data_IF_153336700067
#
_entry.id   IF_153336700067
#
_cell.length_a   1.000
_cell.length_b   1.000
_cell.length_c   1.000
_cell.angle_alpha   90.00
_cell.angle_beta   90.00
_cell.angle_gamma   90.00
#
_symmetry.space_group_name_H-M   'P 1'
#
loop_
_entity.id
_entity.type
_entity.pdbx_description
1 polymer ?
#
# COMPACT_ATOMS: atom_id res chain seq x y z
N UNK A 1 46.67 -8.75 -11.80
CA UNK A 1 45.32 -8.66 -12.54
C UNK A 1 44.51 -9.86 -11.89
N UNK A 2 44.23 -10.37 -10.91
CA UNK A 2 43.76 -11.57 -10.25
C UNK A 2 43.20 -11.32 -9.33
N UNK A 3 43.73 -10.22 -8.43
CA UNK A 3 43.20 -10.18 -6.78
C UNK A 3 41.61 -9.47 -6.86
N UNK A 4 41.00 -8.50 -8.33
CA UNK A 4 40.26 -7.47 -8.43
C UNK A 4 38.85 -8.47 -8.78
N UNK A 5 39.29 -9.87 -9.71
CA UNK A 5 38.03 -10.56 -9.67
C UNK A 5 37.48 -11.25 -9.03
N UNK A 6 38.44 -11.81 -7.51
CA UNK A 6 38.28 -12.35 -6.45
C UNK A 6 37.21 -12.08 -5.60
N UNK A 7 37.50 -10.25 -5.54
CA UNK A 7 36.81 -9.24 -4.56
C UNK A 7 35.59 -9.53 -4.98
N UNK A 8 35.25 -9.23 -6.36
CA UNK A 8 33.87 -9.22 -6.82
C UNK A 8 32.55 -10.23 -6.69
N UNK A 9 33.72 -11.80 -6.66
CA UNK A 9 33.19 -12.97 -6.61
C UNK A 9 32.80 -12.66 -5.24
N UNK A 10 32.78 -12.50 -3.93
CA UNK A 10 32.96 -12.59 -2.78
C UNK A 10 31.28 -11.36 -2.33
N UNK A 11 31.88 -10.27 -2.94
CA UNK A 11 30.63 -9.70 -2.71
C UNK A 11 29.79 -9.65 -3.51
N UNK A 12 29.46 -10.17 -4.31
CA UNK A 12 28.45 -10.99 -5.48
C UNK A 12 27.84 -12.45 -4.56
N UNK A 13 28.32 -12.90 -3.66
CA UNK A 13 28.35 -13.89 -3.17
C UNK A 13 27.61 -13.28 -1.62
N UNK A 14 28.34 -12.58 -0.72
CA UNK A 14 27.38 -11.83 -0.23
C UNK A 14 26.29 -11.15 -0.16
N UNK A 15 26.08 -9.82 -1.69
CA UNK A 15 24.68 -9.78 -1.86
C UNK A 15 23.79 -11.38 -2.45
N UNK A 16 24.56 -11.84 -2.56
CA UNK A 16 23.24 -13.35 -3.28
C UNK A 16 22.49 -14.15 -1.77
N UNK A 17 23.69 -14.17 -0.58
CA UNK A 17 23.43 -14.61 0.77
C UNK A 17 22.44 -13.30 1.08
N UNK A 18 22.70 -12.31 1.17
CA UNK A 18 21.53 -11.20 1.62
C UNK A 18 20.40 -11.67 0.89
N UNK A 19 20.05 -11.60 -0.10
CA UNK A 19 19.08 -11.62 -1.10
C UNK A 19 18.58 -13.07 -0.36
N UNK A 20 19.32 -14.41 -0.50
CA UNK A 20 18.77 -15.62 -0.11
C UNK A 20 17.89 -15.50 1.52
N UNK A 21 18.28 -14.72 2.43
CA UNK A 21 18.15 -14.69 3.92
C UNK A 21 16.86 -13.51 3.87
N UNK A 22 16.60 -13.05 2.63
CA UNK A 22 15.35 -12.09 2.76
C UNK A 22 14.31 -13.15 2.39
N UNK A 23 14.24 -14.00 2.20
CA UNK A 23 12.69 -14.77 1.51
C UNK A 23 12.08 -15.80 3.11
N UNK A 24 12.34 -15.50 4.26
CA UNK A 24 11.39 -16.19 5.30
C UNK A 24 10.49 -15.17 5.18
N UNK A 25 9.63 -14.16 4.98
CA UNK A 25 8.72 -13.55 4.90
C UNK A 25 8.22 -12.58 3.74
N UNK A 26 7.15 -12.90 3.03
CA UNK A 26 6.92 -12.47 1.18
C UNK A 26 6.63 -10.93 1.66
N UNK A 27 6.81 -10.05 3.09
CA UNK A 27 6.35 -8.65 3.03
C UNK A 27 7.48 -8.06 3.11
N UNK A 28 6.85 -6.57 2.02
CA UNK A 28 7.83 -5.69 2.12
C UNK A 28 7.84 -4.88 2.74
N UNK A 29 8.41 -3.70 3.08
CA UNK A 29 8.12 -2.52 3.81
C UNK A 29 7.76 -1.42 2.73
N UNK A 30 7.55 -0.21 2.88
CA UNK A 30 6.83 0.93 2.18
C UNK A 30 7.82 1.38 1.34
N UNK A 31 8.80 1.35 2.08
CA UNK A 31 9.95 2.05 1.46
C UNK A 31 11.23 0.87 0.72
N UNK A 32 10.94 0.06 0.97
CA UNK A 32 11.51 -1.05 -0.41
C UNK A 32 11.02 -1.82 -1.50
N UNK A 33 9.79 -1.14 -1.67
CA UNK A 33 8.95 -0.89 -3.07
C UNK A 33 9.85 -0.65 -3.66
N UNK A 34 9.91 -0.90 -5.06
CA UNK A 34 11.13 -0.92 -6.18
C UNK A 34 10.75 -1.31 -7.35
N UNK A 35 10.34 0.32 -7.96
CA UNK A 35 9.44 0.26 -9.76
C UNK A 35 9.41 -1.12 -10.70
N UNK A 36 10.81 -1.91 -10.29
CA UNK A 36 10.77 -2.91 -11.25
C UNK A 36 9.97 -4.56 -10.86
N UNK A 37 9.17 -4.12 -9.97
CA UNK A 37 8.63 -5.72 -9.38
C UNK A 37 7.34 -5.30 -8.87
N UNK A 38 6.65 -6.30 -9.67
CA UNK A 38 5.54 -6.28 -10.21
C UNK A 38 4.37 -7.27 -9.15
N UNK A 39 4.97 -7.77 -7.96
CA UNK A 39 3.60 -8.21 -6.83
C UNK A 39 4.42 -7.96 -5.71
N UNK A 40 3.83 -6.98 -4.72
CA UNK A 40 3.91 -6.60 -3.28
C UNK A 40 3.16 -7.19 -2.45
N UNK A 41 3.52 -7.27 -1.39
CA UNK A 41 2.71 -7.72 -0.03
C UNK A 41 2.87 -6.58 0.96
N UNK A 42 2.38 -5.78 1.64
CA UNK A 42 2.82 -4.79 2.91
C UNK A 42 1.61 -5.58 3.83
N UNK A 43 2.39 -5.80 5.08
CA UNK A 43 1.64 -5.95 6.34
C UNK A 43 2.16 -4.85 7.19
N UNK A 44 0.97 -4.40 7.48
CA UNK A 44 0.70 -3.01 8.43
C UNK A 44 -0.18 -3.02 9.71
N UNK A 45 -0.07 -2.42 10.63
CA UNK A 45 -0.95 -2.16 11.57
C UNK A 45 -1.44 -0.82 11.15
N UNK A 46 -2.75 -1.06 11.87
CA UNK A 46 -3.75 0.61 11.98
C UNK A 46 -3.66 0.90 13.23
N UNK A 47 -3.26 2.15 13.22
CA UNK A 47 -2.52 3.13 14.12
C UNK A 47 -3.75 4.11 14.29
N UNK A 48 -4.57 4.50 13.17
CA UNK A 48 -5.97 5.28 13.50
C UNK A 48 -6.52 4.67 12.22
N UNK A 49 -7.96 5.24 12.49
CA UNK A 49 -9.50 5.40 12.09
C UNK A 49 -10.23 6.26 12.05
N UNK A 50 -10.68 6.84 11.17
CA UNK A 50 -11.87 7.51 11.36
C UNK A 50 -13.13 7.31 11.44
N UNK A 51 -14.19 7.50 11.88
CA UNK A 51 -15.31 6.97 11.67
C UNK A 51 -16.03 7.27 10.60
N UNK A 52 -16.89 6.28 9.58
CA UNK A 52 -17.27 6.35 8.30
C UNK A 52 -17.83 8.01 8.28
N UNK A 53 -17.72 8.38 7.31
CA UNK A 53 -18.35 9.75 6.63
C UNK A 53 -19.08 9.50 5.42
N UNK A 54 -20.59 9.77 5.68
CA UNK A 54 -21.61 9.69 4.50
C UNK A 54 -21.97 11.14 3.54
N UNK A 55 -21.84 10.47 2.36
CA UNK A 55 -22.08 11.86 1.05
C UNK A 55 -23.67 11.01 0.49
N UNK A 56 -24.02 12.45 -0.07
CA UNK A 56 -24.79 12.19 -1.39
C UNK A 56 -24.93 11.11 -2.52
N UNK A 57 -22.77 10.99 -2.70
CA UNK A 57 -22.34 9.82 -3.36
C UNK A 57 -22.54 8.03 -2.89
N UNK A 58 -22.30 8.31 -1.93
CA UNK A 58 -21.85 7.09 -0.94
C UNK A 58 -20.94 7.32 0.56
N UNK A 59 -20.23 6.48 0.88
CA UNK A 59 -19.56 6.37 2.06
C UNK A 59 -18.01 6.13 1.73
N UNK A 60 -17.43 6.92 2.98
CA UNK A 60 -15.66 6.53 2.72
C UNK A 60 -15.32 6.77 4.68
N UNK A 61 -14.54 5.79 4.79
CA UNK A 61 -13.44 6.23 6.14
C UNK A 61 -12.14 6.27 5.42
N UNK A 62 -11.30 6.62 6.74
CA UNK A 62 -9.80 7.02 6.56
C UNK A 62 -9.06 6.12 7.34
N UNK A 63 -7.71 5.40 7.55
CA UNK A 63 -7.43 4.88 8.71
C UNK A 63 -5.58 5.16 7.89
N UNK A 64 -4.62 5.21 9.25
CA UNK A 64 -3.54 5.34 8.78
C UNK A 64 -2.30 4.20 9.03
N UNK A 65 -2.13 3.18 8.50
CA UNK A 65 -1.00 2.35 7.92
C UNK A 65 0.45 2.90 8.94
N UNK A 66 0.80 2.26 9.70
CA UNK A 66 2.52 2.02 9.95
C UNK A 66 3.50 0.80 9.68
N UNK A 67 4.14 0.58 9.28
CA UNK A 67 5.26 -0.39 9.07
C UNK A 67 6.57 0.33 9.79
N UNK A 68 7.80 -0.65 9.40
CA UNK A 68 9.16 -0.26 10.21
C UNK A 68 9.46 0.71 9.13
N UNK A 69 9.14 1.19 7.82
CA UNK A 69 9.66 1.81 7.38
C UNK A 69 8.87 3.58 7.29
N UNK A 70 7.96 3.32 8.05
CA UNK A 70 6.96 4.78 7.68
C UNK A 70 5.49 4.25 7.79
N UNK A 71 5.11 5.70 7.42
CA UNK A 71 3.60 5.35 7.64
C UNK A 71 2.69 6.25 6.43
N UNK A 72 1.38 5.65 5.88
CA UNK A 72 0.48 5.88 5.29
C UNK A 72 -0.71 6.24 5.61
N UNK A 73 -1.44 7.19 4.57
CA UNK A 73 -2.81 7.57 5.28
C UNK A 73 -3.76 6.44 3.83
N UNK A 74 -4.54 5.49 4.48
CA UNK A 74 -5.27 4.78 3.15
C UNK A 74 -6.72 5.52 3.38
N UNK A 75 -7.59 5.63 2.63
CA UNK A 75 -8.94 6.39 2.10
C UNK A 75 -9.73 5.20 1.53
N UNK A 76 -10.77 4.56 1.41
CA UNK A 76 -11.43 3.51 1.03
C UNK A 76 -12.73 3.95 1.14
N UNK A 77 -13.26 3.82 -0.18
CA UNK A 77 -14.38 4.01 -0.27
C UNK A 77 -15.45 2.97 -0.81
N UNK A 78 -16.92 3.34 -0.87
CA UNK A 78 -17.67 2.89 -1.14
C UNK A 78 -17.15 1.61 -2.71
N UNK A 79 -17.46 0.22 -2.63
CA UNK A 79 -18.24 -0.46 -1.46
C UNK A 79 -17.66 -1.00 -0.64
N UNK A 80 -16.18 -1.00 -0.28
CA UNK A 80 -15.36 -1.83 0.20
C UNK A 80 -15.79 -1.44 2.19
N UNK A 81 -16.16 -0.10 2.05
CA UNK A 81 -16.47 0.39 3.85
C UNK A 81 -17.02 -0.67 4.46
N UNK A 82 -18.21 -0.55 4.02
CA UNK A 82 -18.89 -1.96 5.11
C UNK A 82 -18.44 -3.04 5.71
N UNK A 83 -17.04 -3.55 4.57
CA UNK A 83 -16.65 -4.96 4.82
C UNK A 83 -15.32 -4.64 5.86
N UNK A 84 -14.55 -3.44 5.30
CA UNK A 84 -13.03 -3.18 6.03
C UNK A 84 -13.64 -2.16 7.33
N UNK A 85 -14.33 -1.96 7.73
CA UNK A 85 -14.88 -1.06 9.09
C UNK A 85 -14.85 -1.79 10.32
N UNK A 86 -15.22 -2.95 10.34
CA UNK A 86 -14.67 -3.69 11.75
C UNK A 86 -13.31 -4.55 11.73
N UNK A 87 -12.93 -4.19 11.14
CA UNK A 87 -11.62 -5.21 11.10
C UNK A 87 -9.89 -3.81 11.72
N UNK A 88 -9.06 -4.48 12.06
CA UNK A 88 -8.12 -4.11 12.80
C UNK A 88 -6.66 -4.14 12.02
N UNK A 89 -6.58 -5.55 11.51
CA UNK A 89 -5.43 -5.89 10.62
C UNK A 89 -5.71 -6.32 9.30
N UNK A 90 -4.42 -5.36 8.35
CA UNK A 90 -4.76 -5.08 7.01
C UNK A 90 -3.42 -5.75 6.33
N UNK A 91 -3.71 -6.11 5.57
CA UNK A 91 -2.85 -6.32 4.73
C UNK A 91 -2.72 -5.95 3.24
N UNK A 92 -1.90 -5.24 2.38
CA UNK A 92 -2.41 -4.69 1.05
C UNK A 92 -1.82 -5.12 0.04
N UNK A 93 -2.02 -5.24 -0.42
CA UNK A 93 -1.36 -6.53 -1.57
C UNK A 93 -1.73 -5.84 -3.16
N UNK A 94 -0.27 -5.72 -3.51
CA UNK A 94 -0.12 -5.07 -5.33
C UNK A 94 0.37 -5.71 -6.22
N UNK A 95 -0.35 -5.98 -6.78
CA UNK A 95 0.07 -7.16 -8.66
C UNK A 95 0.14 -6.19 -9.74
N UNK A 96 1.48 -6.78 -10.48
CA UNK A 96 1.38 -6.03 -12.05
C UNK A 96 2.23 -4.83 -11.60
N UNK A 97 0.90 -3.98 -12.93
CA UNK A 97 1.44 -2.29 -13.08
C UNK A 97 0.99 -1.82 -11.64
N UNK A 98 0.20 -1.98 -10.93
CA UNK A 98 -0.17 -1.48 -9.86
C UNK A 98 1.43 -1.27 -8.38
N UNK A 99 1.68 -2.17 -8.77
CA UNK A 99 3.23 -2.57 -7.82
C UNK A 99 4.08 -1.34 -8.63
N UNK A 100 4.55 -1.83 -9.79
CA UNK A 100 5.13 -0.87 -10.66
C UNK A 100 5.33 0.47 -10.68
N UNK A 101 4.09 1.02 -11.29
CA UNK A 101 3.54 2.36 -10.93
C UNK A 101 3.53 3.14 -9.27
N UNK A 102 3.50 2.06 -7.89
CA UNK A 102 3.45 2.74 -6.77
C UNK A 102 5.36 3.44 -6.59
N UNK A 103 5.22 4.44 -6.98
CA UNK A 103 6.23 5.66 -5.94
C UNK A 103 6.07 6.61 -5.12
N UNK A 104 5.71 5.89 -4.74
CA UNK A 104 4.65 7.38 -3.30
C UNK A 104 5.53 7.39 -2.33
N UNK A 105 5.97 8.52 -1.39
CA UNK A 105 6.50 9.22 -0.45
C UNK A 105 5.54 8.45 0.75
N UNK A 106 6.66 8.27 1.82
CA UNK A 106 6.14 8.16 3.08
C UNK A 106 5.30 9.05 3.70
N UNK A 107 4.02 9.11 4.31
CA UNK A 107 2.92 9.98 4.69
C UNK A 107 2.06 10.62 3.32
N UNK A 108 2.14 9.88 2.03
CA UNK A 108 1.44 10.17 1.19
C UNK A 108 -0.36 9.56 1.24
N UNK A 109 -1.52 9.94 0.60
CA UNK A 109 -2.29 9.51 1.24
C UNK A 109 -2.67 8.71 -0.48
N UNK A 110 -3.03 7.14 -0.11
CA UNK A 110 -3.20 6.11 -0.80
C UNK A 110 -5.25 6.17 -0.95
N UNK A 111 -5.73 6.42 -2.02
CA UNK A 111 -7.60 6.31 -2.38
C UNK A 111 -7.30 4.96 -3.12
N UNK A 112 -7.95 3.80 -2.42
CA UNK A 112 -8.23 2.73 -3.18
C UNK A 112 -9.75 2.35 -3.41
N UNK A 113 -10.25 2.56 -4.48
CA UNK A 113 -11.70 2.07 -4.89
C UNK A 113 -11.73 1.06 -6.03
N UNK A 114 -12.60 0.21 -5.53
CA UNK A 114 -12.90 -1.23 -6.42
C UNK A 114 -11.55 -1.94 -6.23
N UNK A 115 -11.24 -2.26 -4.97
CA UNK A 115 -10.27 -3.49 -4.32
C UNK A 115 -11.12 -4.62 -4.09
N UNK A 116 -10.03 -5.97 -4.53
CA UNK A 116 -11.26 -7.54 -3.95
C UNK A 116 -10.89 -7.58 -2.71
N UNK A 117 -11.53 -8.10 -1.82
CA UNK A 117 -11.54 -8.24 -0.48
C UNK A 117 -11.34 -9.59 -0.21
N UNK A 118 -10.18 -10.46 0.06
CA UNK A 118 -9.81 -11.54 0.88
C UNK A 118 -9.91 -11.31 1.73
N UNK A 119 -10.70 -12.23 2.79
CA UNK A 119 -10.64 -12.68 4.06
C UNK A 119 -10.32 -13.75 4.46
N UNK A 120 -8.78 -14.31 4.96
CA UNK A 120 -8.73 -15.27 5.90
C UNK A 120 -8.02 -15.63 7.39
N UNK A 121 -8.43 -15.99 8.11
CA UNK A 121 -8.66 -16.45 9.28
C UNK A 121 -8.07 -15.04 9.86
N UNK A 122 -9.57 -14.25 9.58
CA UNK A 122 -9.54 -12.98 10.74
C UNK A 122 -8.64 -11.55 10.27
N UNK A 123 -7.66 -12.20 9.18
CA UNK A 123 -6.64 -11.22 8.22
C UNK A 123 -7.37 -11.12 6.76
N UNK A 124 -7.33 -9.85 6.75
CA UNK A 124 -8.04 -9.18 5.40
C UNK A 124 -7.20 -8.51 4.41
N UNK A 125 -6.86 -9.69 3.52
CA UNK A 125 -6.35 -8.85 2.45
C UNK A 125 -6.82 -8.32 1.38
N UNK A 126 -6.59 -6.82 1.89
CA UNK A 126 -7.08 -6.03 0.54
C UNK A 126 -5.89 -6.06 -0.82
N UNK A 127 -6.56 -6.58 -2.04
CA UNK A 127 -5.88 -7.34 -3.00
C UNK A 127 -6.30 -6.04 -3.91
N UNK A 128 -5.45 -5.19 -5.02
CA UNK A 128 -5.83 -4.48 -5.61
C UNK A 128 -5.69 -5.46 -7.27
N UNK A 129 -6.81 -5.45 -7.73
CA UNK A 129 -7.18 -6.03 -8.79
C UNK A 129 -7.06 -5.20 -9.95
N UNK A 130 -7.10 -5.53 -11.66
CA UNK A 130 -6.95 -4.53 -12.56
C UNK A 130 -8.28 -3.45 -12.71
N UNK A 131 -9.60 -3.57 -11.64
CA UNK A 131 -10.51 -2.26 -11.48
C UNK A 131 -10.17 -1.59 -10.68
N UNK A 132 -9.13 -1.88 -9.91
CA UNK A 132 -9.17 -1.06 -9.36
C UNK A 132 -8.20 0.29 -9.42
N UNK A 133 -9.11 1.39 -8.85
CA UNK A 133 -8.10 2.39 -8.77
C UNK A 133 -7.36 3.15 -7.81
N UNK A 134 -6.35 2.49 -8.10
CA UNK A 134 -4.91 3.50 -6.78
C UNK A 134 -4.73 4.77 -6.99
N UNK A 135 -4.83 6.00 -6.58
CA UNK A 135 -4.72 7.33 -6.74
C UNK A 135 -3.90 7.77 -5.60
N UNK A 136 -3.15 8.52 -5.44
CA UNK A 136 -2.86 9.94 -4.58
C UNK A 136 -3.29 11.25 -4.79
N UNK A 137 -3.45 11.73 -6.19
CA UNK A 137 -4.29 12.68 -6.69
C UNK A 137 -5.51 12.56 -6.41
N UNK A 138 -6.14 13.10 -5.29
CA UNK A 138 -7.55 13.48 -5.16
C UNK A 138 -8.35 13.80 -6.15
N UNK A 139 -7.77 14.91 -6.65
CA UNK A 139 -8.51 15.36 -8.21
C UNK A 139 -8.88 14.80 -8.88
N UNK A 140 -8.05 13.42 -9.65
CA UNK A 140 -8.40 12.55 -10.40
C UNK A 140 -9.57 11.58 -10.09
N UNK A 141 -10.26 11.75 -8.50
CA UNK A 141 -11.32 11.30 -7.82
C UNK A 141 -12.60 12.45 -7.57
N UNK A 142 -13.40 11.89 -9.14
CA UNK A 142 -14.61 13.43 -9.45
C UNK A 142 -14.87 13.91 -7.78
N UNK A 143 -14.32 13.66 -6.50
CA UNK A 143 -14.70 13.98 -5.34
C UNK A 143 -13.77 14.21 -4.18
N UNK A 144 -12.82 13.90 -4.80
CA UNK A 144 -11.38 14.55 -4.20
C UNK A 144 -11.36 16.27 -4.61
N UNK A 145 -11.95 16.55 -5.60
CA UNK A 145 -12.20 17.67 -5.67
C UNK A 145 -12.69 18.56 -4.83
N UNK A 146 -13.74 17.99 -4.09
CA UNK A 146 -14.66 17.91 -3.29
C UNK A 146 -13.74 18.09 -1.79
N UNK A 147 -12.85 17.32 -1.46
CA UNK A 147 -12.10 16.96 -0.09
C UNK A 147 -10.94 18.37 -0.01
N UNK A 148 -10.29 18.76 -1.51
CA UNK A 148 -9.67 19.70 -1.25
C UNK A 148 -10.40 20.79 -1.40
N UNK A 149 -11.67 21.15 -2.42
CA UNK A 149 -12.45 22.64 -1.31
C UNK A 149 -12.68 22.68 -0.24
N UNK A 150 -13.17 21.55 0.60
CA UNK A 150 -13.26 21.47 1.92
C UNK A 150 -12.47 21.95 2.86
N UNK A 151 -10.82 21.02 2.75
CA UNK A 151 -9.69 21.94 3.33
C UNK A 151 -9.13 23.32 3.23
N UNK A 152 -9.00 23.55 1.61
CA UNK A 152 -8.89 25.48 1.46
C UNK A 152 -10.24 25.82 2.11
N UNK A 153 -11.63 25.61 2.43
CA UNK A 153 -12.22 26.10 2.76
C UNK A 153 -12.09 26.45 4.31
N UNK A 154 -11.53 26.24 5.25
CA UNK A 154 -10.66 26.01 6.70
C UNK A 154 -9.90 27.43 6.50
#
# INVERSE_FOLDING_TARGET
>A
MKEKNLKRSAEDQLTNVVKKVKKDSNFITFKEAKKVITNWTFKARVTHKTDIKNYASGNLFNFDLIDSSGQIRCVVYHPLVEHFFEKVDVTLIFWRSAAIDFSKELNSILIIKGGKINEFNNTIKLSIVNTTIVTDDISEVSEGKRLQEYLEKK
#
